data_IF_505893665587
#
_entry.id   IF_505893665587
#
_cell.length_a   1.000
_cell.length_b   1.000
_cell.length_c   1.000
_cell.angle_alpha   90.00
_cell.angle_beta   90.00
_cell.angle_gamma   90.00
#
_symmetry.space_group_name_H-M   'P 1'
#
loop_
_entity.id
_entity.type
_entity.pdbx_description
1 polymer ?
#
# COMPACT_ATOMS: atom_id res chain seq x y z
N UNK A 1 27.39 3.68 4.81
CA UNK A 1 26.27 3.06 5.45
C UNK A 1 25.27 2.61 3.87
N UNK A 2 24.88 1.82 3.49
CA UNK A 2 24.38 0.83 2.72
C UNK A 2 22.90 1.41 2.40
N UNK A 3 21.80 2.22 1.61
CA UNK A 3 20.83 2.47 1.54
C UNK A 3 20.07 0.71 0.95
N UNK A 4 19.19 1.23 2.20
CA UNK A 4 18.23 -0.09 2.31
C UNK A 4 17.13 0.68 0.93
N UNK A 5 16.92 -0.49 -0.09
CA UNK A 5 15.85 -0.36 -0.84
C UNK A 5 14.75 0.19 -0.38
N UNK A 6 13.75 1.10 -1.11
CA UNK A 6 12.61 1.64 -0.63
C UNK A 6 11.37 1.01 -0.71
N UNK A 7 10.45 0.90 -0.26
CA UNK A 7 9.35 -0.12 -0.44
C UNK A 7 8.36 0.23 -0.39
N UNK A 8 6.98 0.52 -1.42
CA UNK A 8 5.86 0.76 -1.57
C UNK A 8 4.90 -0.75 -0.81
N UNK A 9 4.10 0.05 0.46
CA UNK A 9 3.36 -0.87 1.09
C UNK A 9 1.29 -0.21 0.31
N UNK A 10 1.02 -1.10 -0.20
CA UNK A 10 -0.20 -0.87 -0.70
C UNK A 10 -1.24 -1.12 0.34
N UNK A 11 -2.40 -1.06 0.32
CA UNK A 11 -3.73 -1.35 1.61
C UNK A 11 -4.37 -2.69 1.49
N UNK A 12 -3.98 -3.64 0.61
CA UNK A 12 -4.43 -4.62 0.65
C UNK A 12 -3.00 -5.66 1.34
N UNK A 13 -2.03 -5.22 1.64
CA UNK A 13 -1.18 -6.22 2.43
C UNK A 13 -1.25 -5.55 3.67
N UNK A 14 -1.40 -4.41 4.36
CA UNK A 14 -2.01 -4.04 5.88
C UNK A 14 -3.36 -5.35 6.39
N UNK A 15 -4.39 -5.41 5.06
CA UNK A 15 -5.89 -5.65 5.54
C UNK A 15 -5.20 -8.09 5.32
N UNK A 16 -4.36 -7.89 4.71
CA UNK A 16 -3.61 -9.17 4.79
C UNK A 16 -3.41 -9.86 6.03
N UNK A 17 -2.48 -8.73 7.05
CA UNK A 17 -1.85 -8.95 7.96
C UNK A 17 -2.97 -9.37 8.99
N UNK A 18 -3.71 -8.40 9.55
CA UNK A 18 -4.58 -9.11 10.02
C UNK A 18 -6.37 -9.95 9.56
N UNK A 19 -5.52 -10.27 8.17
CA UNK A 19 -6.92 -11.41 7.21
C UNK A 19 -8.37 -10.65 7.27
N UNK A 20 -8.49 -9.64 7.49
CA UNK A 20 -9.49 -8.88 7.06
C UNK A 20 -10.16 -8.89 5.77
N UNK A 21 -11.51 -9.53 5.47
CA UNK A 21 -12.09 -10.25 4.49
C UNK A 21 -12.09 -11.53 4.25
N UNK A 22 -11.22 -12.50 4.84
CA UNK A 22 -10.33 -13.69 4.86
C UNK A 22 -10.52 -14.15 3.35
N UNK A 23 -9.46 -13.27 3.00
CA UNK A 23 -9.42 -13.34 1.55
C UNK A 23 -8.16 -14.63 1.36
N UNK A 24 -7.18 -15.14 2.04
CA UNK A 24 -6.49 -16.04 2.23
C UNK A 24 -5.49 -16.23 3.15
N UNK A 25 -5.51 -17.63 3.66
CA UNK A 25 -4.80 -17.64 4.53
C UNK A 25 -2.89 -17.51 4.29
N UNK A 26 -3.00 -18.34 2.97
CA UNK A 26 -1.22 -18.28 2.97
C UNK A 26 -0.94 -16.70 2.78
N UNK A 27 -1.82 -15.87 2.11
CA UNK A 27 -1.42 -14.54 2.13
C UNK A 27 -1.06 -13.93 3.25
N UNK A 28 -1.69 -13.79 4.42
CA UNK A 28 -1.44 -13.88 5.72
C UNK A 28 -0.36 -14.29 6.31
N UNK A 29 -0.05 -15.67 6.18
CA UNK A 29 1.30 -15.90 6.54
C UNK A 29 2.30 -15.38 5.82
N UNK A 30 2.14 -15.35 4.52
CA UNK A 30 3.36 -14.47 3.75
C UNK A 30 4.00 -12.97 4.08
N UNK A 31 2.34 -12.23 3.94
CA UNK A 31 1.96 -11.02 5.00
C UNK A 31 2.91 -10.91 6.28
N UNK A 32 2.50 -11.54 7.08
CA UNK A 32 3.10 -11.99 8.46
C UNK A 32 4.40 -12.09 8.89
N UNK A 33 5.54 -13.05 7.95
CA UNK A 33 6.20 -13.65 7.73
C UNK A 33 7.61 -12.35 6.83
N UNK A 34 6.82 -11.82 6.19
CA UNK A 34 7.30 -10.29 5.56
C UNK A 34 7.71 -9.53 6.78
N UNK A 35 6.35 -9.06 7.15
CA UNK A 35 6.17 -7.90 7.62
C UNK A 35 7.11 -8.13 9.12
N UNK A 36 7.34 -9.07 9.87
CA UNK A 36 8.51 -9.17 10.70
C UNK A 36 9.91 -9.77 10.54
N UNK A 37 9.90 -10.56 9.68
CA UNK A 37 11.09 -10.87 9.09
C UNK A 37 11.97 -10.16 8.17
N UNK A 38 11.43 -9.62 7.40
CA UNK A 38 12.19 -8.69 5.90
C UNK A 38 11.81 -7.37 6.14
N UNK A 39 11.05 -6.61 6.21
CA UNK A 39 10.79 -5.19 6.28
C UNK A 39 11.46 -4.61 6.69
N UNK A 40 12.17 -5.37 7.78
CA UNK A 40 13.60 -4.14 8.45
C UNK A 40 14.38 -4.08 7.59
N UNK A 41 14.98 -4.72 6.42
CA UNK A 41 15.56 -4.64 5.15
C UNK A 41 15.25 -3.68 4.29
N UNK A 42 14.11 -3.38 4.36
CA UNK A 42 13.75 -1.91 3.51
C UNK A 42 13.58 -0.77 4.46
N UNK A 43 12.97 0.39 3.76
CA UNK A 43 12.64 1.55 4.07
C UNK A 43 11.49 1.82 3.31
N UNK A 44 9.75 0.96 4.58
CA UNK A 44 8.51 0.97 3.99
C UNK A 44 8.11 2.94 3.39
N UNK A 45 7.21 2.73 2.93
CA UNK A 45 6.40 3.85 2.43
C UNK A 45 4.79 3.08 2.40
N UNK A 46 4.16 4.64 3.00
CA UNK A 46 2.45 4.00 2.07
C UNK A 46 2.31 5.56 1.72
N UNK A 47 1.24 5.99 0.52
CA UNK A 47 0.78 6.96 0.29
C UNK A 47 -0.43 7.52 1.10
N UNK A 48 -0.93 8.41 1.31
CA UNK A 48 -2.07 9.17 2.05
C UNK A 48 -2.87 8.57 1.46
N UNK A 49 -3.43 8.13 0.45
CA UNK A 49 -4.16 7.52 -0.15
C UNK A 49 -4.42 6.20 0.45
N UNK A 50 -3.72 5.35 1.34
CA UNK A 50 -3.31 4.09 1.85
C UNK A 50 -3.61 4.26 3.32
N UNK A 51 -3.20 5.78 3.71
CA UNK A 51 -3.85 5.90 4.92
C UNK A 51 -5.31 6.36 5.18
N UNK A 52 -5.86 6.59 4.13
CA UNK A 52 -6.99 7.03 4.09
C UNK A 52 -8.18 5.92 3.79
N UNK A 53 -7.48 4.82 3.00
CA UNK A 53 -8.66 3.62 3.02
C UNK A 53 -8.46 2.90 3.85
N UNK A 54 -7.40 2.57 5.09
CA UNK A 54 -7.53 2.18 6.13
C UNK A 54 -8.28 3.09 7.13
N UNK A 55 -8.42 4.35 7.35
CA UNK A 55 -9.17 4.84 7.92
C UNK A 55 -10.68 4.85 7.90
N UNK A 56 -11.20 4.29 6.92
CA UNK A 56 -12.33 4.17 6.33
C UNK A 56 -13.30 2.80 6.72
N UNK A 57 -12.58 1.85 7.35
CA UNK A 57 -12.75 0.85 7.67
C UNK A 57 -13.75 1.22 8.71
N UNK A 58 -14.87 0.52 8.84
CA UNK A 58 -16.15 0.28 9.58
C UNK A 58 -16.12 0.00 11.02
N UNK A 59 -15.39 -1.39 11.25
CA UNK A 59 -15.14 -2.11 12.28
C UNK A 59 -13.75 -0.79 13.30
N UNK A 60 -13.96 -0.36 13.77
CA UNK A 60 -13.51 0.30 14.97
C UNK A 60 -11.81 -0.50 15.70
N UNK A 61 -12.03 -1.02 16.00
CA UNK A 61 -10.94 -2.54 16.87
C UNK A 61 -9.96 -2.83 15.61
N UNK A 62 -10.41 -2.91 14.43
CA UNK A 62 -9.35 -3.30 13.16
C UNK A 62 -8.59 -1.43 12.91
N UNK A 63 -9.71 -0.99 12.38
CA UNK A 63 -9.16 0.49 12.22
C UNK A 63 -8.02 0.79 12.99
N UNK A 64 -8.15 0.67 14.27
CA UNK A 64 -6.82 0.91 15.29
C UNK A 64 -6.22 0.11 15.04
N UNK A 65 -5.91 -1.19 14.96
CA UNK A 65 -5.00 -2.23 15.02
C UNK A 65 -3.81 -1.61 13.28
N UNK A 66 -5.02 -1.91 12.27
CA UNK A 66 -4.51 -1.38 11.00
C UNK A 66 -3.72 0.04 11.42
N UNK A 67 -4.05 1.28 11.49
CA UNK A 67 -3.58 2.19 11.37
C UNK A 67 -2.36 2.39 12.43
N UNK A 68 -2.40 1.66 13.37
CA UNK A 68 -1.42 1.32 14.63
C UNK A 68 -0.04 0.64 13.56
N UNK A 69 -0.57 -0.21 12.70
CA UNK A 69 0.47 -1.13 11.94
C UNK A 69 1.04 -0.32 11.16
N UNK A 70 0.77 0.41 10.42
CA UNK A 70 1.54 1.91 9.62
C UNK A 70 1.35 3.14 9.97
N UNK A 71 1.43 3.31 11.14
CA UNK A 71 1.69 4.89 12.10
C UNK A 71 3.01 5.24 11.81
N UNK A 72 4.13 4.26 12.00
CA UNK A 72 5.24 4.68 11.84
C UNK A 72 5.82 4.53 10.44
N UNK A 73 5.21 3.82 9.66
CA UNK A 73 5.65 4.37 7.69
C UNK A 73 5.59 5.40 7.46
N UNK A 74 7.20 6.17 6.45
CA UNK A 74 7.11 7.25 5.85
C UNK A 74 5.63 7.64 5.14
N UNK A 75 4.83 8.41 5.21
CA UNK A 75 3.56 8.74 4.39
C UNK A 75 4.45 9.80 3.10
N UNK A 76 3.93 9.22 2.22
CA UNK A 76 4.50 10.18 0.74
C UNK A 76 2.57 10.82 0.10
N UNK A 77 3.19 11.70 -0.82
CA UNK A 77 2.03 12.53 -1.25
C UNK A 77 1.42 11.71 -2.68
N UNK A 78 0.22 11.54 -2.82
CA UNK A 78 -0.43 11.65 -3.68
C UNK A 78 -0.68 12.61 -4.60
N UNK A 79 0.68 13.08 -5.66
CA UNK A 79 0.55 14.57 -6.13
C UNK A 79 -0.10 14.48 -7.37
N UNK A 80 -0.28 15.73 -7.99
CA UNK A 80 -0.80 15.32 -9.49
C UNK A 80 -0.01 15.02 -10.48
N UNK A 81 1.29 14.55 -10.53
CA UNK A 81 1.71 14.05 -11.38
C UNK A 81 1.94 12.65 -11.20
N UNK A 82 1.49 11.93 -10.16
CA UNK A 82 0.47 10.22 -9.90
C UNK A 82 -0.24 10.61 -10.35
N UNK A 83 -1.47 11.16 -10.13
CA UNK A 83 -2.69 11.25 -10.67
C UNK A 83 -2.80 11.29 -11.91
N UNK A 84 -1.86 12.32 -12.69
CA UNK A 84 -1.93 12.16 -14.43
C UNK A 84 -1.36 11.18 -14.81
N UNK A 85 -0.16 10.24 -14.23
CA UNK A 85 -0.03 9.06 -14.72
C UNK A 85 -0.88 8.03 -14.19
N UNK A 86 -2.18 7.61 -13.46
CA UNK A 86 -2.23 7.33 -13.36
C UNK A 86 -3.87 7.13 -14.28
N UNK A 87 -4.14 8.02 -14.35
CA UNK A 87 -5.34 8.62 -15.21
C UNK A 87 -4.83 7.96 -16.85
N UNK A 88 -3.25 8.30 -17.20
CA UNK A 88 -2.90 7.80 -18.23
C UNK A 88 -3.04 6.09 -18.59
N UNK A 89 -2.98 5.20 -17.19
CA UNK A 89 -2.74 3.92 -17.19
C UNK A 89 -4.03 3.42 -17.68
N UNK A 90 -4.86 4.12 -17.34
CA UNK A 90 -6.53 3.49 -17.61
C UNK A 90 -6.48 4.00 -19.14
N UNK A 91 -6.45 5.05 -19.17
CA UNK A 91 -6.94 5.71 -20.71
C UNK A 91 -6.26 4.68 -21.72
N UNK A 92 -4.62 4.71 -21.48
CA UNK A 92 -4.07 3.25 -22.50
C UNK A 92 -4.77 2.23 -22.64
N UNK A 93 -5.09 2.24 -21.56
CA UNK A 93 -6.05 0.12 -21.40
C UNK A 93 -5.08 -0.59 -20.70
N UNK A 94 -3.75 0.47 -20.14
CA UNK A 94 -2.77 -1.16 -19.28
C UNK A 94 -3.64 -1.48 -18.33
N UNK A 95 -4.65 -0.56 -17.37
CA UNK A 95 -5.06 -0.70 -16.18
C UNK A 95 -6.26 -0.78 -16.70
N UNK A 96 -7.35 -1.76 -16.62
CA UNK A 96 -8.63 -1.98 -16.53
C UNK A 96 -9.54 -0.82 -15.65
N UNK A 97 -10.50 -0.52 -16.59
CA UNK A 97 -11.38 1.36 -15.41
C UNK A 97 -11.78 0.43 -14.01
N UNK A 98 -12.29 -0.55 -14.48
CA UNK A 98 -12.60 -1.55 -12.92
C UNK A 98 -11.38 -1.19 -11.73
N UNK A 99 -10.33 -0.97 -11.57
CA UNK A 99 -9.16 -1.25 -11.03
C UNK A 99 -8.26 0.36 -11.23
N UNK A 100 -9.14 1.44 -11.52
CA UNK A 100 -8.62 2.67 -11.23
C UNK A 100 -8.32 3.41 -10.20
N UNK A 101 -8.75 2.44 -8.96
CA UNK A 101 -8.00 2.73 -7.84
C UNK A 101 -6.88 2.48 -7.70
N UNK A 102 -6.17 1.15 -7.98
CA UNK A 102 -5.16 0.52 -8.08
C UNK A 102 -4.08 1.03 -8.83
N UNK A 103 -4.81 1.76 -9.73
CA UNK A 103 -3.69 2.55 -11.13
C UNK A 103 -2.74 3.53 -10.19
N UNK A 104 -3.07 4.50 -9.19
CA UNK A 104 -2.80 5.71 -8.24
C UNK A 104 -1.85 4.70 -7.77
N UNK A 105 -1.95 3.61 -6.89
CA UNK A 105 -0.85 2.69 -6.03
C UNK A 105 0.72 2.55 -6.84
N UNK A 106 0.25 2.20 -8.60
CA UNK A 106 1.11 1.82 -9.48
C UNK A 106 2.06 3.18 -9.34
N UNK A 107 1.16 4.08 -9.88
CA UNK A 107 1.41 5.66 -10.30
C UNK A 107 2.45 5.84 -9.07
N UNK A 108 1.93 5.90 -8.16
CA UNK A 108 2.38 6.40 -6.94
C UNK A 108 3.95 5.54 -6.85
N UNK A 109 4.36 4.30 -6.42
CA UNK A 109 5.19 3.88 -6.88
C UNK A 109 6.51 4.16 -8.10
N UNK A 110 5.94 4.31 -9.34
CA UNK A 110 6.61 4.69 -10.51
C UNK A 110 6.98 6.28 -10.34
N UNK A 111 6.22 6.98 -9.93
CA UNK A 111 6.50 8.54 -10.03
C UNK A 111 7.67 8.75 -8.81
N UNK A 112 7.76 8.03 -7.68
CA UNK A 112 8.47 8.26 -6.34
C UNK A 112 9.70 7.56 -6.29
N UNK A 113 9.63 6.59 -7.89
CA UNK A 113 10.69 5.71 -8.06
C UNK A 113 10.98 4.47 -6.97
N UNK A 114 9.88 4.03 -6.37
CA UNK A 114 10.05 2.70 -5.13
C UNK A 114 9.26 1.68 -5.97
N UNK A 115 9.98 0.57 -5.39
CA UNK A 115 9.51 -1.03 -5.28
C UNK A 115 8.41 -1.14 -4.80
#
# INVERSE_FOLDING_TARGET
MERKPTIYIETTIPNFFFDFKNQSVEKKVDTVFFWNNNLKDFEPVISLAVARELSAVLDEELKKELLGLVENIKKVEINQEVIALAEKYVAEGMIPHKYSADAVHLAGATVHKID
#
